data_IF_510913089152
#
_entry.id   IF_510913089152
#
_cell.length_a   1.000
_cell.length_b   1.000
_cell.length_c   1.000
_cell.angle_alpha   90.00
_cell.angle_beta   90.00
_cell.angle_gamma   90.00
#
_symmetry.space_group_name_H-M   'P 1'
#
loop_
_entity.id
_entity.type
_entity.pdbx_description
1 polymer ?
#
# COMPACT_ATOMS: atom_id res chain seq x y z
N UNK A 1 -5.83 -15.77 -15.91
CA UNK A 1 -4.74 -15.58 -16.31
C UNK A 1 -3.68 -16.37 -15.11
N UNK A 2 -2.78 -17.32 -15.28
CA UNK A 2 -1.55 -17.25 -14.56
C UNK A 2 -0.41 -16.93 -14.51
N UNK A 3 0.38 -15.96 -13.29
CA UNK A 3 1.66 -15.29 -13.50
C UNK A 3 2.36 -16.26 -12.84
N UNK A 4 3.68 -15.85 -13.91
CA UNK A 4 4.71 -16.83 -13.58
C UNK A 4 5.46 -15.86 -11.92
N UNK A 5 6.21 -16.78 -11.21
CA UNK A 5 6.88 -16.18 -9.84
C UNK A 5 7.86 -15.03 -10.21
N UNK A 6 7.78 -15.18 -11.50
CA UNK A 6 9.23 -14.13 -11.95
C UNK A 6 8.29 -12.77 -11.97
N UNK A 7 7.11 -12.86 -12.87
CA UNK A 7 6.72 -11.43 -13.10
C UNK A 7 5.72 -11.12 -11.59
N UNK A 8 5.45 -11.85 -10.49
CA UNK A 8 4.70 -11.34 -9.17
C UNK A 8 6.14 -10.91 -8.81
N UNK A 9 7.46 -11.61 -8.64
CA UNK A 9 8.51 -10.83 -8.23
C UNK A 9 8.63 -9.59 -8.60
N UNK A 10 8.67 -9.60 -9.88
CA UNK A 10 9.03 -7.90 -10.46
C UNK A 10 8.08 -6.85 -10.06
N UNK A 11 6.55 -7.24 -10.47
CA UNK A 11 5.19 -6.47 -9.79
C UNK A 11 5.78 -6.40 -7.93
N UNK A 12 5.97 -7.00 -7.57
CA UNK A 12 6.46 -6.59 -5.98
C UNK A 12 7.18 -5.74 -5.76
N UNK A 13 8.13 -6.18 -6.62
CA UNK A 13 9.42 -4.78 -6.35
C UNK A 13 9.44 -3.42 -6.90
N UNK A 14 8.28 -3.47 -7.75
CA UNK A 14 7.52 -1.97 -8.41
C UNK A 14 6.81 -1.66 -7.80
N UNK A 15 5.75 -2.23 -7.23
CA UNK A 15 4.83 -1.89 -6.17
C UNK A 15 5.22 -1.85 -4.60
N UNK A 16 6.15 -2.37 -4.15
CA UNK A 16 6.93 -1.98 -2.99
C UNK A 16 7.48 -0.48 -2.78
N UNK A 17 8.20 -0.14 -4.41
CA UNK A 17 8.90 1.08 -4.11
C UNK A 17 7.89 2.06 -4.46
N UNK A 18 6.61 2.03 -4.76
CA UNK A 18 5.61 2.93 -5.11
C UNK A 18 5.20 3.13 -3.88
N UNK A 19 4.77 1.73 -3.21
CA UNK A 19 4.21 2.29 -1.45
C UNK A 19 4.96 2.95 -0.69
N UNK A 20 6.51 2.74 -0.91
CA UNK A 20 7.13 3.84 0.13
C UNK A 20 7.42 5.06 -0.18
N UNK A 21 7.27 5.18 -1.62
CA UNK A 21 7.20 6.49 -2.21
C UNK A 21 5.64 7.29 -2.01
N UNK A 22 4.73 6.47 -1.87
CA UNK A 22 3.13 7.26 -1.35
C UNK A 22 3.31 7.26 0.16
N UNK A 23 4.01 6.43 0.88
CA UNK A 23 4.05 7.00 2.48
C UNK A 23 4.95 7.97 2.82
N UNK A 24 5.82 8.32 1.87
CA UNK A 24 7.22 9.50 2.32
C UNK A 24 6.29 10.30 2.10
N UNK A 25 5.57 10.45 0.92
CA UNK A 25 4.62 11.51 -0.25
C UNK A 25 4.03 12.22 1.12
N UNK A 26 2.82 11.28 1.69
CA UNK A 26 1.93 12.05 3.36
C UNK A 26 2.45 12.16 4.23
N UNK A 27 4.15 11.69 4.44
CA UNK A 27 4.50 11.80 5.69
C UNK A 27 4.34 10.95 7.32
N UNK A 28 4.06 9.66 6.21
CA UNK A 28 3.19 8.76 7.46
C UNK A 28 5.01 7.35 7.85
N UNK A 29 5.03 7.38 8.77
CA UNK A 29 5.94 6.04 9.30
C UNK A 29 5.21 5.10 9.21
N UNK A 30 5.57 3.68 8.58
CA UNK A 30 5.28 3.04 8.51
C UNK A 30 6.08 1.58 9.26
N UNK A 31 6.07 0.61 9.71
CA UNK A 31 6.67 -0.97 9.83
C UNK A 31 7.09 -1.36 8.33
N UNK A 32 7.90 -2.69 8.23
CA UNK A 32 7.99 -2.80 7.23
C UNK A 32 6.27 -4.17 6.90
N UNK A 33 6.22 -4.61 8.20
CA UNK A 33 4.95 -5.43 7.78
C UNK A 33 4.02 -5.06 7.51
N UNK A 34 3.81 -2.95 8.11
CA UNK A 34 2.79 -1.90 7.13
C UNK A 34 3.28 -2.16 5.89
N UNK A 35 3.97 -1.58 5.73
CA UNK A 35 4.67 -1.76 4.40
C UNK A 35 4.32 -2.66 3.34
N UNK A 36 4.42 -3.88 3.59
CA UNK A 36 4.09 -5.03 2.83
C UNK A 36 2.73 -5.06 2.12
N UNK A 37 1.66 -4.63 3.82
CA UNK A 37 0.40 -4.86 3.22
C UNK A 37 -0.21 -3.76 2.33
N UNK A 38 0.43 -2.81 2.43
CA UNK A 38 0.47 -1.64 1.45
C UNK A 38 0.69 -2.08 0.04
N UNK A 39 1.40 -2.78 0.14
CA UNK A 39 2.26 -3.39 -1.33
C UNK A 39 1.65 -4.26 -2.03
N UNK A 40 0.70 -5.18 -1.27
CA UNK A 40 -0.06 -6.07 -1.23
C UNK A 40 -1.55 -5.34 -2.05
N UNK A 41 -1.99 -4.34 -1.35
CA UNK A 41 -3.15 -3.75 -1.94
C UNK A 41 -2.74 -3.24 -3.59
N UNK A 42 -1.43 -2.64 -3.78
CA UNK A 42 -1.32 -2.24 -5.01
C UNK A 42 -1.07 -2.99 -5.37
N UNK A 43 -0.63 -4.53 -5.29
CA UNK A 43 -0.36 -5.63 -6.56
C UNK A 43 -1.75 -6.02 -6.91
N UNK A 44 -2.69 -6.22 -5.83
CA UNK A 44 -3.78 -6.23 -6.13
C UNK A 44 -4.61 -5.46 -7.31
N UNK A 45 -4.51 -3.95 -6.96
CA UNK A 45 -5.25 -2.91 -8.08
C UNK A 45 -4.31 -3.20 -9.09
N UNK A 46 -3.23 -4.26 -9.69
CA UNK A 46 -2.70 -3.70 -10.77
C UNK A 46 -3.64 -5.39 -11.17
N UNK A 47 -3.45 -6.21 -10.56
CA UNK A 47 -3.91 -7.55 -11.03
C UNK A 47 -5.62 -7.76 -11.09
N UNK A 48 -6.14 -7.17 -10.33
CA UNK A 48 -7.92 -6.71 -10.46
C UNK A 48 -8.20 -5.69 -10.43
N UNK A 49 -8.18 -4.55 -11.30
CA UNK A 49 -8.71 -3.20 -11.12
C UNK A 49 -10.00 -3.33 -11.07
N UNK A 50 -10.59 -3.96 -11.08
CA UNK A 50 -12.40 -3.74 -11.11
C UNK A 50 -13.18 -4.58 -10.21
N UNK A 51 -11.95 -4.73 -9.50
CA UNK A 51 -12.57 -6.04 -7.72
C UNK A 51 -13.20 -4.61 -6.85
N UNK A 52 -14.48 -4.52 -6.85
CA UNK A 52 -15.40 -3.95 -5.50
C UNK A 52 -14.96 -3.68 -3.98
N UNK A 53 -14.37 -5.74 -3.69
CA UNK A 53 -13.87 -5.38 -2.47
C UNK A 53 -12.62 -4.47 -2.43
N UNK A 54 -11.91 -4.80 -3.26
CA UNK A 54 -10.55 -4.06 -3.57
C UNK A 54 -10.74 -2.52 -3.31
N UNK A 55 -11.75 -1.99 -3.94
CA UNK A 55 -12.20 -0.32 -3.48
C UNK A 55 -12.27 -0.53 -2.00
N UNK A 56 -13.12 -0.93 -1.58
CA UNK A 56 -13.57 -1.16 -0.31
C UNK A 56 -12.03 -1.01 0.76
N UNK A 57 -11.24 -1.94 0.40
CA UNK A 57 -10.07 -2.29 1.31
C UNK A 57 -8.71 -1.11 1.02
N UNK A 58 -9.05 -0.18 0.08
CA UNK A 58 -8.36 0.72 -0.70
C UNK A 58 -8.39 2.19 0.31
N UNK A 59 -10.07 2.05 0.12
CA UNK A 59 -10.91 3.13 1.37
C UNK A 59 -10.37 3.21 2.85
N UNK A 60 -10.30 2.00 3.34
CA UNK A 60 -9.72 1.56 4.78
C UNK A 60 -8.13 1.60 4.33
N UNK A 61 -7.73 1.45 3.56
CA UNK A 61 -6.32 1.67 3.52
C UNK A 61 -5.56 3.38 3.63
N UNK A 62 -6.79 3.69 3.22
CA UNK A 62 -6.61 5.50 3.06
C UNK A 62 -7.16 6.15 4.03
N UNK A 63 -8.04 5.33 4.81
CA UNK A 63 -8.73 5.90 6.29
C UNK A 63 -7.40 5.60 7.67
N UNK A 64 -7.04 4.58 7.54
CA UNK A 64 -6.25 4.15 8.18
C UNK A 64 -4.82 5.04 8.01
N UNK A 65 -4.53 5.42 6.96
CA UNK A 65 -2.89 6.35 6.99
C UNK A 65 -3.34 7.31 6.81
N UNK A 66 -4.52 8.20 6.73
CA UNK A 66 -4.86 9.19 7.22
C UNK A 66 -4.59 9.64 9.00
N UNK A 67 -5.37 8.49 9.66
CA UNK A 67 -5.52 8.51 10.96
C UNK A 67 -4.04 8.51 11.03
N UNK A 68 -3.24 7.68 10.86
CA UNK A 68 -1.83 7.08 11.26
C UNK A 68 -0.82 8.63 10.91
N UNK A 69 -1.06 9.57 9.71
CA UNK A 69 -0.42 10.54 9.52
C UNK A 69 -0.83 11.78 10.60
N UNK A 70 -2.13 11.46 11.58
CA UNK A 70 -2.87 12.55 12.52
C UNK A 70 -1.88 12.18 13.50
N UNK A 71 -1.85 10.79 13.72
CA UNK A 71 -1.02 10.54 14.96
C UNK A 71 0.43 10.91 14.92
N UNK A 72 0.85 10.48 14.04
CA UNK A 72 2.51 10.98 14.08
C UNK A 72 2.75 12.51 14.00
N UNK A 73 1.77 13.93 13.41
CA UNK A 73 1.79 14.61 13.92
C UNK A 73 2.10 15.10 15.05
N UNK A 74 1.14 14.44 16.03
CA UNK A 74 0.63 14.96 17.65
C UNK A 74 1.85 14.12 17.97
N UNK A 75 2.69 13.46 17.66
CA UNK A 75 4.28 12.46 17.91
C UNK A 75 5.23 13.84 18.16
N UNK A 76 5.19 14.35 17.05
CA UNK A 76 5.98 15.59 16.87
C UNK A 76 6.55 16.94 17.80
N UNK A 77 5.99 16.39 18.59
CA UNK A 77 6.21 17.64 19.94
C UNK A 77 7.11 17.14 21.02
#
# INVERSE_FOLDING_TARGET
>A
MEFYNRDIQILRQSQSKMALEYVNHIGVKVTFAELQRITDVFIECCLRPQDDDLKERIKKLDIWLKTKSAENEQHKH
#
